data_IF_840629394533
#
_entry.id   IF_840629394533
#
_cell.length_a   1.000
_cell.length_b   1.000
_cell.length_c   1.000
_cell.angle_alpha   90.00
_cell.angle_beta   90.00
_cell.angle_gamma   90.00
#
_symmetry.space_group_name_H-M   'P 1'
#
loop_
_entity.id
_entity.type
_entity.pdbx_description
1 polymer ?
#
# COMPACT_ATOMS: atom_id res chain seq x y z
N UNK A 1 7.40 21.87 55.59
CA UNK A 1 7.68 21.96 54.25
C UNK A 1 7.95 20.74 53.50
N UNK A 2 7.34 19.82 52.75
CA UNK A 2 7.09 18.67 52.17
C UNK A 2 6.22 17.38 52.59
N UNK A 3 4.94 17.81 52.09
CA UNK A 3 4.06 16.97 52.27
C UNK A 3 2.78 17.37 51.51
N UNK A 4 2.88 17.12 50.14
CA UNK A 4 1.90 17.29 49.21
C UNK A 4 2.56 16.32 47.78
N UNK A 5 3.09 15.65 47.96
CA UNK A 5 3.84 14.28 47.23
C UNK A 5 2.74 12.89 47.79
N UNK A 6 2.10 12.40 46.56
CA UNK A 6 1.66 10.96 46.64
C UNK A 6 -0.14 11.55 46.99
N UNK A 7 -0.75 11.93 46.18
CA UNK A 7 -2.30 11.54 46.41
C UNK A 7 -2.66 11.95 44.96
N UNK A 8 -2.17 12.20 43.83
CA UNK A 8 -2.62 13.18 42.33
C UNK A 8 -1.68 12.30 41.61
N UNK A 9 -0.60 11.99 41.55
CA UNK A 9 -0.19 10.87 40.87
C UNK A 9 -1.16 10.19 39.19
N UNK A 10 -1.90 9.77 40.19
CA UNK A 10 -3.44 9.77 38.69
C UNK A 10 -3.66 10.40 37.73
N UNK A 11 -3.89 11.79 38.86
CA UNK A 11 -4.28 12.86 38.11
C UNK A 11 -3.22 13.11 36.83
N UNK A 12 -2.34 13.60 36.95
CA UNK A 12 -0.98 13.90 36.24
C UNK A 12 -1.18 12.67 35.21
N UNK A 13 -1.64 11.11 35.32
CA UNK A 13 -1.03 10.29 34.44
C UNK A 13 -2.49 10.57 33.99
N UNK A 14 -3.34 10.74 33.67
CA UNK A 14 -4.43 11.15 33.64
C UNK A 14 -4.69 12.62 32.60
N UNK A 15 -4.54 13.34 32.64
CA UNK A 15 -4.04 14.36 32.17
C UNK A 15 -2.97 14.29 30.96
N UNK A 16 -2.13 13.65 31.44
CA UNK A 16 -1.18 12.93 30.24
C UNK A 16 -1.73 12.07 29.14
N UNK A 17 -2.47 11.09 29.63
CA UNK A 17 -3.30 10.52 28.65
C UNK A 17 -4.10 11.37 27.48
N UNK A 18 -5.08 11.81 28.74
CA UNK A 18 -6.32 13.31 27.66
C UNK A 18 -5.44 13.84 27.00
N UNK A 19 -3.98 14.37 27.02
CA UNK A 19 -3.11 15.22 26.47
C UNK A 19 -3.22 14.38 24.98
N UNK A 20 -2.40 12.98 25.22
CA UNK A 20 -2.03 12.31 23.80
C UNK A 20 -3.42 11.93 23.38
N UNK A 21 -4.62 11.68 24.43
CA UNK A 21 -5.58 11.08 23.40
C UNK A 21 -6.25 12.02 22.84
N UNK A 22 -6.19 13.12 23.07
CA UNK A 22 -6.71 14.76 22.33
C UNK A 22 -5.70 14.84 20.94
N UNK A 23 -4.37 14.69 20.89
CA UNK A 23 -3.33 14.81 20.41
C UNK A 23 -3.62 13.70 18.79
N UNK A 24 -3.91 12.21 19.48
CA UNK A 24 -3.92 11.10 18.81
C UNK A 24 -5.94 11.90 18.28
N UNK A 25 -6.48 12.27 18.72
CA UNK A 25 -8.19 12.80 18.34
C UNK A 25 -7.81 14.12 17.03
N UNK A 26 -6.94 14.82 17.12
CA UNK A 26 -6.59 15.59 15.98
C UNK A 26 -5.91 15.19 14.85
N UNK A 27 -5.56 13.72 14.88
CA UNK A 27 -5.13 13.13 13.84
C UNK A 27 -5.73 11.92 13.58
N UNK A 28 -7.23 12.58 12.99
CA UNK A 28 -7.86 12.31 12.09
C UNK A 28 -7.31 12.55 11.12
N UNK A 29 -6.07 12.13 10.80
CA UNK A 29 -4.90 12.63 9.74
C UNK A 29 -5.12 11.84 8.56
N UNK A 30 -5.19 12.70 7.55
CA UNK A 30 -5.57 11.87 5.96
C UNK A 30 -3.69 11.81 6.12
N UNK A 31 -3.63 10.60 5.41
CA UNK A 31 -2.19 9.64 5.40
C UNK A 31 -1.94 11.12 3.89
N UNK A 32 -0.55 11.64 4.61
CA UNK A 32 0.37 12.59 4.74
C UNK A 32 0.24 12.74 2.98
N UNK A 33 0.35 13.77 1.97
CA UNK A 33 0.72 13.43 0.04
C UNK A 33 1.81 13.23 0.07
N UNK A 34 3.07 12.80 1.01
CA UNK A 34 4.61 12.81 0.59
C UNK A 34 4.17 11.10 0.93
N UNK A 35 3.99 10.66 1.91
CA UNK A 35 3.77 9.28 2.29
C UNK A 35 2.54 8.38 1.15
N UNK A 36 1.51 8.82 0.66
CA UNK A 36 0.93 8.96 -0.16
C UNK A 36 1.69 8.38 -1.62
N UNK A 37 2.98 9.28 -2.06
CA UNK A 37 3.48 9.46 -3.20
C UNK A 37 4.51 8.16 -2.97
N UNK A 38 5.10 8.34 -1.79
CA UNK A 38 6.14 7.08 -1.24
C UNK A 38 5.42 5.61 -1.27
N UNK A 39 4.38 5.44 -0.70
CA UNK A 39 3.77 3.76 -0.74
C UNK A 39 3.04 3.59 -1.86
N UNK A 40 2.59 4.60 -2.87
CA UNK A 40 2.43 4.25 -4.23
C UNK A 40 3.54 3.95 -5.45
N UNK A 41 4.64 4.68 -5.15
CA UNK A 41 6.24 4.14 -5.21
C UNK A 41 6.35 2.53 -5.20
N UNK A 42 6.17 2.48 -3.87
CA UNK A 42 6.62 0.81 -3.42
C UNK A 42 5.47 0.69 -4.02
N UNK A 43 4.08 0.22 -3.60
CA UNK A 43 3.09 -0.49 -4.33
C UNK A 43 3.70 -1.04 -6.16
N UNK A 44 4.06 0.30 -7.03
CA UNK A 44 4.21 0.45 -8.33
C UNK A 44 5.27 -0.72 -8.55
N UNK A 45 6.46 -0.19 -7.48
CA UNK A 45 7.82 -1.06 -7.47
C UNK A 45 7.63 -2.73 -7.01
N UNK A 46 6.82 -3.13 -6.13
CA UNK A 46 6.66 -4.74 -6.00
C UNK A 46 5.38 -4.42 -6.98
N UNK A 47 4.84 -4.33 -7.95
CA UNK A 47 3.93 -4.69 -9.22
C UNK A 47 5.00 -5.53 -10.03
N UNK A 48 5.90 -4.47 -10.55
CA UNK A 48 7.12 -4.76 -11.17
C UNK A 48 7.83 -5.81 -11.09
N UNK A 49 8.05 -6.14 -9.64
CA UNK A 49 8.94 -6.93 -9.71
C UNK A 49 7.63 -7.89 -9.45
N UNK A 50 7.42 -8.02 -9.15
CA UNK A 50 6.25 -9.29 -9.08
C UNK A 50 5.76 -9.95 -10.48
N UNK A 51 5.68 -8.90 -11.48
CA UNK A 51 6.12 -8.87 -12.84
C UNK A 51 7.06 -9.87 -13.52
N UNK A 52 8.17 -9.08 -13.08
CA UNK A 52 9.67 -9.58 -13.54
C UNK A 52 9.98 -10.71 -13.07
N UNK A 53 8.95 -11.22 -11.50
CA UNK A 53 9.69 -12.70 -11.31
C UNK A 53 9.20 -13.62 -11.74
N UNK A 54 7.66 -13.39 -12.91
CA UNK A 54 7.39 -14.70 -13.82
C UNK A 54 8.18 -14.91 -14.82
N UNK A 55 7.81 -16.33 -15.24
CA UNK A 55 8.48 -17.12 -15.94
C UNK A 55 8.00 -16.14 -17.43
N UNK A 56 9.20 -16.39 -18.38
CA UNK A 56 8.88 -15.41 -19.48
C UNK A 56 7.92 -15.90 -20.42
N UNK A 57 7.40 -16.87 -19.99
CA UNK A 57 6.53 -17.38 -21.33
C UNK A 57 4.90 -16.98 -20.58
N UNK A 58 4.93 -16.66 -19.46
CA UNK A 58 3.92 -16.25 -18.54
C UNK A 58 3.71 -14.32 -18.76
N UNK A 59 4.95 -13.93 -19.03
CA UNK A 59 4.68 -12.61 -19.30
C UNK A 59 4.15 -12.01 -20.67
N UNK A 60 4.68 -13.21 -21.74
CA UNK A 60 3.98 -13.02 -23.07
C UNK A 60 2.61 -13.65 -23.22
N UNK A 61 2.01 -14.14 -22.29
CA UNK A 61 0.98 -14.83 -22.41
C UNK A 61 -0.13 -13.34 -21.43
N UNK A 62 0.51 -13.08 -20.50
CA UNK A 62 -0.03 -11.59 -20.05
C UNK A 62 -0.61 -10.83 -21.18
N UNK A 63 0.79 -10.30 -21.62
CA UNK A 63 0.98 -9.30 -22.98
C UNK A 63 0.04 -9.49 -23.93
N UNK A 64 -0.03 -10.35 -24.72
CA UNK A 64 -0.89 -11.02 -26.07
C UNK A 64 -2.30 -10.94 -25.08
N UNK A 65 -2.80 -10.81 -23.78
CA UNK A 65 -4.32 -10.39 -23.21
C UNK A 65 -4.25 -9.40 -22.83
N UNK A 66 -3.33 -8.34 -23.01
CA UNK A 66 -2.99 -7.11 -22.38
C UNK A 66 -3.39 -6.59 -23.65
N UNK A 67 -2.85 -6.61 -25.06
CA UNK A 67 -2.98 -6.42 -26.49
C UNK A 67 -4.48 -6.55 -26.78
N UNK A 68 -5.32 -7.64 -26.21
CA UNK A 68 -6.35 -7.93 -26.84
C UNK A 68 -7.55 -7.48 -26.02
N UNK A 69 -7.00 -6.31 -25.29
CA UNK A 69 -7.65 -6.13 -24.04
C UNK A 69 -8.70 -7.24 -23.13
N UNK A 70 -8.39 -7.86 -22.99
CA UNK A 70 -8.64 -8.98 -21.99
C UNK A 70 -7.59 -8.62 -20.87
N UNK A 71 -8.11 -7.55 -20.09
CA UNK A 71 -7.27 -7.44 -18.72
C UNK A 71 -7.92 -8.34 -17.92
N UNK A 72 -8.80 -8.67 -17.45
CA UNK A 72 -9.35 -9.75 -16.47
C UNK A 72 -8.50 -10.63 -16.27
N UNK A 73 -8.37 -11.13 -17.70
CA UNK A 73 -7.47 -12.61 -17.68
C UNK A 73 -6.13 -12.53 -17.47
N UNK A 74 -5.28 -10.97 -17.99
CA UNK A 74 -4.47 -10.52 -17.73
C UNK A 74 -4.08 -11.22 -16.23
N UNK A 75 -5.22 -10.06 -15.27
CA UNK A 75 -4.81 -10.23 -14.22
C UNK A 75 -4.91 -11.66 -13.14
N UNK A 76 -5.53 -12.32 -13.89
CA UNK A 76 -6.02 -13.65 -13.16
C UNK A 76 -4.85 -14.65 -13.21
N UNK A 77 -4.07 -14.66 -14.61
CA UNK A 77 -2.88 -15.15 -14.52
C UNK A 77 -1.81 -14.46 -14.06
N UNK A 78 -1.58 -13.27 -14.01
CA UNK A 78 -0.43 -13.12 -12.67
C UNK A 78 -0.87 -12.94 -11.45
N UNK A 79 -2.02 -13.02 -11.06
CA UNK A 79 -2.69 -13.70 -9.50
C UNK A 79 -1.52 -14.98 -9.74
N UNK A 80 -2.47 -15.78 -10.46
CA UNK A 80 -2.39 -17.31 -10.02
C UNK A 80 -1.02 -18.00 -10.34
N UNK A 81 -0.22 -17.02 -10.83
CA UNK A 81 1.48 -17.52 -10.82
C UNK A 81 2.06 -16.32 -9.82
N UNK A 82 1.77 -15.47 -9.89
CA UNK A 82 2.70 -14.58 -8.32
C UNK A 82 1.98 -15.14 -6.86
N UNK A 83 0.80 -15.37 -6.89
CA UNK A 83 0.35 -15.70 -5.33
C UNK A 83 0.12 -13.79 -4.99
N UNK A 84 -0.08 -12.46 -5.88
CA UNK A 84 -0.17 -11.73 -5.27
C UNK A 84 -1.96 -11.60 -4.86
N UNK A 85 -2.17 -10.10 -4.24
CA UNK A 85 -3.18 -10.35 -3.94
C UNK A 85 -3.77 -9.44 -4.85
N UNK A 86 -5.09 -9.51 -5.09
CA UNK A 86 -5.87 -8.91 -6.41
C UNK A 86 -5.62 -7.45 -6.49
N UNK A 87 -5.57 -6.73 -5.53
CA UNK A 87 -4.57 -5.20 -5.89
C UNK A 87 -3.22 -5.15 -6.37
N UNK A 88 -2.19 -6.17 -6.54
CA UNK A 88 -1.12 -5.93 -6.99
C UNK A 88 -1.06 -6.70 -8.36
N UNK A 89 -1.99 -7.64 -8.26
CA UNK A 89 -2.21 -8.18 -9.51
C UNK A 89 -2.42 -7.44 -10.42
N UNK A 90 -3.80 -6.50 -10.21
CA UNK A 90 -4.26 -5.11 -11.32
C UNK A 90 -2.84 -4.49 -11.11
N UNK A 91 -2.33 -3.82 -10.15
CA UNK A 91 -1.39 -2.57 -10.50
C UNK A 91 -0.15 -3.38 -11.60
N UNK A 92 -0.03 -4.80 -11.26
CA UNK A 92 0.98 -5.29 -12.11
C UNK A 92 0.26 -5.42 -13.65
N UNK A 93 -0.62 -5.44 -13.91
CA UNK A 93 -1.39 -5.28 -15.50
C UNK A 93 -1.51 -4.00 -15.88
N UNK A 94 -2.04 -3.22 -15.08
CA UNK A 94 -2.09 -1.58 -15.32
C UNK A 94 -0.85 -1.15 -15.61
N UNK A 95 0.22 -1.32 -14.86
CA UNK A 95 1.77 -0.82 -15.13
C UNK A 95 2.15 -1.25 -16.48
N UNK A 96 1.99 -2.74 -16.85
CA UNK A 96 2.70 -3.15 -18.13
C UNK A 96 1.81 -2.61 -18.67
N UNK A 97 0.46 -2.50 -19.32
CA UNK A 97 -0.26 -1.85 -20.28
C UNK A 97 -0.02 -0.52 -20.33
N UNK A 98 0.39 0.60 -19.35
CA UNK A 98 0.56 1.85 -19.39
C UNK A 98 2.19 2.05 -20.15
N UNK A 99 2.99 0.77 -19.83
CA UNK A 99 4.26 0.43 -20.75
C UNK A 99 4.36 -0.20 -22.11
N UNK A 100 3.36 -0.32 -22.18
CA UNK A 100 2.81 -1.09 -23.58
C UNK A 100 2.67 -0.31 -24.27
N UNK A 101 1.33 0.81 -24.21
CA UNK A 101 0.69 1.65 -24.80
C UNK A 101 0.90 3.05 -24.94
N UNK A 102 2.10 3.36 -24.76
CA UNK A 102 3.05 4.46 -24.89
C UNK A 102 4.27 4.91 -26.51
N UNK A 103 3.25 4.17 -27.38
CA UNK A 103 3.73 4.40 -28.53
C UNK A 103 2.32 5.53 -29.55
#
# INVERSE_FOLDING_TARGET
>A
MEEILTSESWVLWTVLIVIAFFAGRATGGGMSSEERTQKKMEERQNAERLFAGLSPDVQQDVDARIQRGKIIEAVKVVRENSGAGLKDAKQAVDARRASMGAI
#
